data_IF_779523561450
#
_entry.id   IF_779523561450
#
_cell.length_a   1.000
_cell.length_b   1.000
_cell.length_c   1.000
_cell.angle_alpha   90.00
_cell.angle_beta   90.00
_cell.angle_gamma   90.00
#
_symmetry.space_group_name_H-M   'P 1'
#
loop_
_entity.id
_entity.type
_entity.pdbx_description
1 polymer ?
#
# COMPACT_ATOMS: atom_id res chain seq x y z
N UNK A 1 5.06 5.56 -17.81
CA UNK A 1 4.53 6.67 -18.24
C UNK A 1 5.13 7.49 -16.66
N UNK A 2 5.19 8.64 -17.00
CA UNK A 2 6.22 9.88 -15.87
C UNK A 2 5.57 10.80 -15.12
N UNK A 3 5.34 10.05 -14.30
CA UNK A 3 4.36 11.49 -13.11
C UNK A 3 4.05 10.80 -11.89
N UNK A 4 4.65 10.42 -10.78
CA UNK A 4 4.60 10.27 -9.32
C UNK A 4 3.04 10.43 -8.49
N UNK A 5 2.67 11.22 -9.35
CA UNK A 5 1.73 12.21 -8.64
C UNK A 5 -0.07 11.84 -9.46
N UNK A 6 0.63 11.02 -11.04
CA UNK A 6 -1.01 10.84 -11.57
C UNK A 6 -1.47 9.31 -11.19
N UNK A 7 0.35 8.75 -10.69
CA UNK A 7 -0.47 7.45 -10.32
C UNK A 7 -0.78 7.54 -8.85
N UNK A 8 -0.40 8.34 -8.04
CA UNK A 8 -0.97 8.65 -6.33
C UNK A 8 -2.21 9.11 -6.67
N UNK A 9 -2.75 9.68 -7.98
CA UNK A 9 -3.99 10.29 -7.84
C UNK A 9 -5.12 9.12 -8.79
N UNK A 10 -4.37 8.22 -9.10
CA UNK A 10 -5.17 7.35 -9.49
C UNK A 10 -5.31 6.15 -8.97
N UNK A 11 -4.19 5.57 -8.03
CA UNK A 11 -4.33 5.09 -6.73
C UNK A 11 -5.30 5.32 -5.95
N UNK A 12 -5.45 6.45 -5.43
CA UNK A 12 -6.93 7.59 -4.90
C UNK A 12 -8.14 7.04 -5.22
N UNK A 13 -8.07 7.35 -6.80
CA UNK A 13 -9.48 7.30 -7.60
C UNK A 13 -9.76 5.49 -7.40
N UNK A 14 -8.84 4.77 -7.71
CA UNK A 14 -8.90 3.59 -7.57
C UNK A 14 -9.35 3.24 -5.86
N UNK A 15 -8.82 3.51 -5.04
CA UNK A 15 -9.42 3.28 -3.95
C UNK A 15 -10.45 3.52 -4.00
N UNK A 16 -11.11 4.39 -4.15
CA UNK A 16 -12.55 5.15 -3.49
C UNK A 16 -13.38 4.62 -4.72
N UNK A 17 -13.37 4.05 -5.73
CA UNK A 17 -14.24 3.49 -6.67
C UNK A 17 -14.35 1.95 -6.19
N UNK A 18 -13.20 1.29 -5.58
CA UNK A 18 -13.17 -0.12 -4.40
C UNK A 18 -13.85 0.06 -3.11
N UNK A 19 -14.26 1.25 -2.62
CA UNK A 19 -14.78 1.35 -0.97
C UNK A 19 -16.19 1.70 -1.97
N UNK A 20 -16.44 2.32 -2.88
CA UNK A 20 -17.68 2.40 -3.07
C UNK A 20 -18.24 1.26 -3.69
N UNK A 21 -17.94 0.41 -4.22
CA UNK A 21 -17.77 -0.62 -4.25
C UNK A 21 -18.63 -1.55 -3.71
N UNK A 22 -17.53 -2.05 -2.65
CA UNK A 22 -17.38 -2.77 -1.53
C UNK A 22 -18.80 -2.22 -0.97
N UNK A 23 -18.98 -0.77 -0.14
CA UNK A 23 -20.10 -0.29 0.37
C UNK A 23 -21.57 -0.33 0.04
N UNK A 24 -21.57 -0.46 -1.80
CA UNK A 24 -22.35 -0.64 -2.03
C UNK A 24 -23.31 -1.93 -2.41
N UNK A 25 -22.16 -2.99 -1.86
CA UNK A 25 -22.79 -4.20 -1.75
C UNK A 25 -22.24 -4.62 -0.39
N UNK A 26 -21.94 -3.98 0.15
CA UNK A 26 -22.14 -4.41 2.31
C UNK A 26 -23.57 -3.73 2.75
N UNK A 27 -24.08 -2.74 2.17
CA UNK A 27 -25.18 -1.94 3.00
C UNK A 27 -26.30 -2.94 2.66
N UNK A 28 -26.39 -3.71 1.53
CA UNK A 28 -27.78 -4.58 1.60
C UNK A 28 -27.32 -6.72 1.86
N UNK A 29 -25.56 -6.38 2.03
CA UNK A 29 -25.11 -7.90 2.46
C UNK A 29 -25.74 -8.34 4.45
N UNK A 30 -26.74 -8.63 4.15
CA UNK A 30 -26.59 -9.58 5.53
C UNK A 30 -25.21 -10.60 5.66
N UNK A 31 -24.76 -10.17 6.70
CA UNK A 31 -23.73 -11.54 6.92
C UNK A 31 -23.45 -12.41 6.43
N UNK A 32 -22.61 -13.58 5.50
CA UNK A 32 -22.46 -14.35 5.26
C UNK A 32 -22.30 -14.65 3.88
N UNK A 33 -21.67 -13.81 3.27
CA UNK A 33 -21.00 -13.75 1.48
C UNK A 33 -19.57 -13.75 2.10
N UNK A 34 -19.18 -14.64 1.71
CA UNK A 34 -17.29 -15.53 1.60
C UNK A 34 -16.89 -14.46 0.33
N UNK A 35 -17.44 -13.60 -0.31
CA UNK A 35 -17.14 -12.69 -1.20
C UNK A 35 -15.92 -11.41 -0.66
N UNK A 36 -16.71 -11.00 0.53
CA UNK A 36 -15.93 -9.94 0.93
C UNK A 36 -14.55 -9.99 1.66
N UNK A 37 -14.15 -11.29 2.34
CA UNK A 37 -13.06 -11.40 2.64
C UNK A 37 -12.36 -11.83 0.95
N UNK A 38 -12.61 -12.38 0.45
CA UNK A 38 -12.18 -12.65 -1.06
C UNK A 38 -11.88 -11.23 -1.29
N UNK A 39 -12.33 -10.06 -1.36
CA UNK A 39 -12.57 -8.81 -2.01
C UNK A 39 -11.37 -8.19 -1.34
N UNK A 40 -11.43 -7.92 0.43
CA UNK A 40 -10.65 -7.17 1.32
C UNK A 40 -8.81 -8.44 0.62
N UNK A 41 -9.04 -9.39 0.74
CA UNK A 41 -7.80 -10.34 0.49
C UNK A 41 -7.06 -9.25 -0.85
N UNK A 42 -7.74 -9.34 -1.76
CA UNK A 42 -7.53 -9.41 -2.83
C UNK A 42 -6.77 -7.75 -3.09
N UNK A 43 -7.38 -7.18 -2.38
CA UNK A 43 -6.78 -5.52 -2.06
C UNK A 43 -5.68 -5.53 -1.41
N UNK A 44 -5.64 -5.95 -0.11
CA UNK A 44 -4.07 -6.24 0.28
C UNK A 44 -3.64 -6.87 -0.86
N UNK A 45 -3.47 -7.80 -1.48
CA UNK A 45 -2.38 -8.34 -2.09
C UNK A 45 -2.24 -7.21 -3.62
N UNK A 46 -3.40 -6.81 -3.83
CA UNK A 46 -2.64 -5.96 -4.64
C UNK A 46 -2.09 -4.28 -4.21
N UNK A 47 -2.03 -4.07 -3.12
CA UNK A 47 -1.88 -3.02 -2.64
C UNK A 47 0.12 -3.69 -1.82
N UNK A 48 -0.05 -4.80 -1.63
CA UNK A 48 1.53 -5.13 -1.07
C UNK A 48 2.00 -4.81 -2.62
N UNK A 49 1.27 -5.54 -3.79
CA UNK A 49 2.38 -6.00 -5.16
C UNK A 49 2.67 -5.06 -5.26
N UNK A 50 2.07 -3.62 -5.31
CA UNK A 50 2.37 -2.40 -6.07
C UNK A 50 3.40 -1.60 -4.93
N UNK A 51 3.15 -1.77 -3.27
CA UNK A 51 4.39 -1.71 -2.75
C UNK A 51 5.72 -2.31 -2.99
N UNK A 52 5.60 -3.86 -2.90
CA UNK A 52 6.79 -4.17 -3.58
C UNK A 52 7.34 -4.13 -4.43
N UNK A 53 6.70 -3.42 -5.68
CA UNK A 53 7.53 -3.04 -6.99
C UNK A 53 7.92 -1.70 -6.44
N UNK A 54 7.37 -0.76 -5.95
CA UNK A 54 8.19 0.33 -5.52
C UNK A 54 9.22 0.24 -4.85
N UNK A 55 9.50 -0.83 -3.91
CA UNK A 55 10.42 -0.61 -2.84
C UNK A 55 11.80 -1.58 -3.31
N UNK A 56 11.32 -2.76 -4.13
CA UNK A 56 11.99 -3.87 -4.84
C UNK A 56 12.62 -3.36 -6.30
N UNK A 57 11.93 -2.72 -7.03
CA UNK A 57 12.08 -2.15 -8.19
C UNK A 57 14.03 -1.57 -8.82
N UNK A 58 14.08 -0.86 -7.75
CA UNK A 58 15.08 0.20 -8.10
C UNK A 58 16.24 -0.24 -7.31
N UNK A 59 16.18 -1.54 -5.87
CA UNK A 59 17.44 -2.42 -5.07
C UNK A 59 17.79 -3.27 -6.17
N UNK A 60 16.65 -3.80 -7.05
CA UNK A 60 16.32 -4.99 -8.37
C UNK A 60 17.85 -4.40 -9.13
N UNK A 61 17.21 -3.18 -9.54
CA UNK A 61 18.05 -2.69 -10.81
C UNK A 61 19.50 -2.35 -10.06
N UNK A 62 19.99 -1.97 -9.07
CA UNK A 62 21.12 -1.86 -8.70
C UNK A 62 21.75 -2.98 -8.38
N UNK A 63 21.05 -3.97 -7.98
CA UNK A 63 21.75 -5.85 -7.85
C UNK A 63 22.35 -5.80 -9.36
N UNK A 64 21.62 -5.83 -10.03
CA UNK A 64 22.01 -6.01 -11.93
C UNK A 64 23.30 -5.32 -12.65
N UNK A 65 22.72 -4.38 -11.58
CA UNK A 65 24.35 -3.29 -12.02
C UNK A 65 25.67 -3.68 -11.11
N UNK A 66 25.45 -4.66 -10.60
CA UNK A 66 26.85 -5.45 -9.31
C UNK A 66 26.68 -4.30 -7.74
N UNK A 67 26.02 -3.39 -8.13
CA UNK A 67 25.98 -2.57 -6.97
C UNK A 67 25.65 -2.58 -5.66
N UNK A 68 25.72 -3.70 -4.96
CA UNK A 68 25.08 -4.55 -3.85
C UNK A 68 25.10 -3.28 -2.46
N UNK A 69 26.30 -2.87 -2.71
CA UNK A 69 26.14 -2.08 -1.02
C UNK A 69 24.97 -0.58 -1.05
N UNK A 70 24.94 -0.49 -2.81
CA UNK A 70 23.81 0.92 -2.99
C UNK A 70 22.55 0.33 -2.99
N UNK A 71 22.63 -0.82 -3.33
CA UNK A 71 21.00 -1.29 -3.43
C UNK A 71 20.49 -2.01 -1.93
N UNK A 72 21.08 -2.17 -1.06
CA UNK A 72 20.92 -2.52 0.24
C UNK A 72 20.54 -1.22 0.83
N UNK A 73 21.69 -0.01 0.82
CA UNK A 73 21.42 0.78 1.33
C UNK A 73 20.34 1.92 0.84
N UNK A 74 19.27 1.47 -0.46
CA UNK A 74 18.70 2.07 -1.11
C UNK A 74 17.09 1.70 -0.28
N UNK A 75 17.19 0.07 0.01
CA UNK A 75 16.39 -0.46 0.48
C UNK A 75 15.96 -0.08 2.21
N UNK A 76 16.42 -0.32 2.52
CA UNK A 76 17.10 0.06 3.89
C UNK A 76 16.64 1.81 4.49
N UNK A 77 16.65 3.10 3.60
CA UNK A 77 16.30 4.08 3.68
C UNK A 77 14.58 4.23 3.19
N UNK A 78 14.73 3.51 1.85
CA UNK A 78 13.13 3.28 1.65
C UNK A 78 12.33 3.00 3.36
N UNK A 79 12.48 1.14 3.39
CA UNK A 79 11.55 1.21 4.49
C UNK A 79 12.04 1.67 5.57
N UNK A 80 13.45 2.21 6.21
CA UNK A 80 13.31 3.53 7.17
C UNK A 80 12.46 4.51 7.35
N UNK A 81 12.15 5.00 5.98
CA UNK A 81 11.40 5.94 5.85
C UNK A 81 9.87 5.97 6.34
N UNK A 82 9.56 4.63 5.73
CA UNK A 82 8.14 4.10 5.51
C UNK A 82 7.75 3.80 7.52
N UNK A 83 8.65 3.11 7.74
CA UNK A 83 8.44 2.50 8.96
C UNK A 83 8.33 3.65 10.36
N UNK A 84 9.34 4.99 10.06
CA UNK A 84 8.76 6.39 10.80
C UNK A 84 7.79 7.21 10.59
N UNK A 85 7.00 6.82 9.38
CA UNK A 85 5.70 6.91 9.23
C UNK A 85 4.79 5.93 9.90
N UNK A 86 4.75 4.75 10.02
CA UNK A 86 3.84 4.00 10.29
C UNK A 86 4.39 4.36 11.75
N UNK A 87 5.23 4.55 12.57
CA UNK A 87 5.25 4.94 13.93
C UNK A 87 4.85 6.23 14.00
N UNK A 88 4.72 7.12 13.53
CA UNK A 88 3.80 8.26 13.48
C UNK A 88 2.12 8.43 13.78
N UNK A 89 1.77 7.29 12.09
CA UNK A 89 0.29 6.74 12.13
C UNK A 89 0.18 5.85 13.69
N UNK A 90 0.87 5.47 14.30
CA UNK A 90 0.50 4.53 15.27
C UNK A 90 0.49 5.66 16.74
N UNK A 91 1.63 6.12 17.01
CA UNK A 91 1.39 7.46 17.79
C UNK A 91 0.60 8.08 17.42
N UNK A 92 -0.08 8.84 16.46
CA UNK A 92 -1.40 9.52 16.29
C UNK A 92 -2.54 8.34 16.67
N UNK A 93 -2.76 7.44 16.40
CA UNK A 93 -3.35 6.20 16.66
C UNK A 93 -3.74 6.62 18.16
N UNK A 94 -2.54 6.58 19.06
CA UNK A 94 -2.68 6.44 20.86
C UNK A 94 -2.92 7.39 20.66
N UNK A 95 -2.80 8.87 20.56
CA UNK A 95 -3.42 10.50 20.87
C UNK A 95 -4.73 10.49 20.63
N UNK A 96 -5.43 10.24 19.92
CA UNK A 96 -6.58 10.26 19.40
C UNK A 96 -7.15 9.39 19.83
N UNK A 97 -7.85 9.61 21.35
CA UNK A 97 -8.87 8.57 21.91
C UNK A 97 -9.98 8.55 21.07
N UNK A 98 -10.22 7.25 20.30
CA UNK A 98 -10.59 6.85 19.48
C UNK A 98 -12.39 6.82 19.72
N UNK A 99 -12.85 7.34 18.81
CA UNK A 99 -14.04 7.48 18.98
C UNK A 99 -15.51 6.86 19.46
#
# INVERSE_FOLDING_TARGET
>A
MKNPFLNALAAALYIVVVVFVISSITSDAHEETLLIPITMLSLLVLSVSVMGLLFFYEPARLFLENKNREAILFFVKTVGTFACFVIILIALLFYTPIL
#
